data_IF_116374340467
#
_entry.id   IF_116374340467
#
_cell.length_a   1.000
_cell.length_b   1.000
_cell.length_c   1.000
_cell.angle_alpha   90.00
_cell.angle_beta   90.00
_cell.angle_gamma   90.00
#
_symmetry.space_group_name_H-M   'P 1'
#
loop_
_entity.id
_entity.type
_entity.pdbx_description
1 polymer ?
#
# COMPACT_ATOMS: atom_id res chain seq x y z
N UNK A 1 -6.34 11.14 -6.69
CA UNK A 1 -7.82 11.19 -7.52
C UNK A 1 -8.27 10.37 -6.67
N UNK A 2 -9.43 10.00 -6.26
CA UNK A 2 -10.26 9.03 -5.58
C UNK A 2 -11.22 7.95 -6.49
N UNK A 3 -11.10 7.01 -5.93
CA UNK A 3 -11.54 5.65 -6.43
C UNK A 3 -12.29 4.59 -5.64
N UNK A 4 -13.25 4.25 -6.06
CA UNK A 4 -14.19 3.09 -5.31
C UNK A 4 -13.71 2.32 -5.39
N UNK A 5 -13.02 1.39 -4.22
CA UNK A 5 -13.05 -0.22 -4.26
C UNK A 5 -13.54 -0.79 -3.58
N UNK A 6 -13.80 -2.16 -4.21
CA UNK A 6 -14.55 -3.49 -3.45
C UNK A 6 -13.44 -4.06 -2.16
N UNK A 7 -13.92 -4.51 -1.19
CA UNK A 7 -13.46 -4.94 -0.22
C UNK A 7 -14.06 -6.65 -0.65
N UNK A 8 -12.85 -7.41 -0.10
CA UNK A 8 -13.13 -9.02 -0.17
C UNK A 8 -12.32 -9.72 1.88
N UNK A 9 -13.82 -9.59 1.99
CA UNK A 9 -12.97 -10.12 3.30
C UNK A 9 -14.49 -11.65 3.49
N UNK A 10 -14.33 -12.28 4.59
CA UNK A 10 -14.97 -13.40 5.53
C UNK A 10 -16.37 -12.68 6.02
N UNK A 11 -16.90 -11.71 6.02
CA UNK A 11 -17.73 -11.11 6.61
C UNK A 11 -19.02 -12.23 7.20
N UNK A 12 -18.87 -12.78 8.30
CA UNK A 12 -19.56 -13.67 8.25
C UNK A 12 -21.20 -12.92 9.12
N UNK A 13 -21.12 -12.26 9.01
CA UNK A 13 -22.04 -11.68 9.45
C UNK A 13 -22.61 -10.09 8.60
N UNK A 14 -24.28 -9.73 8.27
CA UNK A 14 -24.56 -9.25 7.52
C UNK A 14 -24.64 -7.71 8.80
N UNK A 15 -23.81 -7.07 8.38
CA UNK A 15 -23.47 -5.74 9.54
C UNK A 15 -22.55 -4.42 8.71
N UNK A 16 -23.01 -3.78 9.45
CA UNK A 16 -22.20 -2.30 8.82
C UNK A 16 -20.96 -2.52 9.87
N UNK A 17 -19.83 -1.95 8.86
CA UNK A 17 -18.35 -2.42 9.13
C UNK A 17 -17.59 -0.85 9.16
N UNK A 18 -16.91 -0.23 9.78
CA UNK A 18 -15.98 0.93 9.48
C UNK A 18 -14.44 0.57 9.36
N UNK A 19 -14.17 0.84 8.42
CA UNK A 19 -12.59 0.97 7.99
C UNK A 19 -11.59 1.83 8.49
N UNK A 20 -11.03 1.88 9.38
CA UNK A 20 -10.19 2.71 10.22
C UNK A 20 -9.21 3.22 9.45
N UNK A 21 -8.73 4.64 9.23
CA UNK A 21 -7.72 5.62 8.71
C UNK A 21 -6.34 4.52 8.62
N UNK A 22 -6.29 4.11 7.46
CA UNK A 22 -5.19 3.50 7.01
C UNK A 22 -4.19 4.56 6.34
N UNK A 23 -2.49 4.44 6.16
CA UNK A 23 -1.55 5.12 5.43
C UNK A 23 -0.91 3.92 4.53
N UNK A 24 -1.56 3.33 3.39
CA UNK A 24 -0.78 2.24 3.09
C UNK A 24 0.82 3.02 2.29
N UNK A 25 1.90 2.30 2.71
CA UNK A 25 3.21 2.74 2.25
C UNK A 25 3.68 1.68 1.23
N UNK A 26 3.53 1.99 0.17
CA UNK A 26 4.31 1.19 -0.83
C UNK A 26 5.40 1.58 -1.65
N UNK A 27 6.55 2.07 -0.43
CA UNK A 27 8.01 2.73 -0.32
C UNK A 27 8.19 3.84 0.49
N UNK A 28 9.64 4.60 -0.48
CA UNK A 28 9.74 5.79 0.59
C UNK A 28 8.80 7.02 0.59
N UNK A 29 8.57 6.88 -0.42
CA UNK A 29 7.35 8.37 -0.38
C UNK A 29 5.95 8.31 -0.83
N UNK A 30 5.31 6.98 -0.99
CA UNK A 30 4.28 6.80 -2.61
C UNK A 30 3.22 6.20 -0.81
N UNK A 31 2.49 7.26 -0.44
CA UNK A 31 1.24 6.70 0.43
C UNK A 31 -0.06 6.73 -0.51
N UNK A 32 -0.71 5.75 -0.05
CA UNK A 32 -2.73 5.96 0.10
C UNK A 32 -2.97 6.27 1.20
N UNK A 33 -4.53 7.24 0.91
CA UNK A 33 -5.09 7.04 1.89
C UNK A 33 -6.26 6.90 1.77
N UNK A 34 -6.95 5.65 3.26
CA UNK A 34 -7.83 5.34 3.12
C UNK A 34 -8.77 6.35 4.19
N UNK A 35 -10.05 6.75 4.16
CA UNK A 35 -10.55 8.13 4.73
C UNK A 35 -11.60 6.80 6.03
N UNK A 36 -11.89 7.74 7.00
CA UNK A 36 -12.73 6.54 8.14
C UNK A 36 -13.64 6.43 7.56
N UNK A 37 -14.42 4.59 6.89
CA UNK A 37 -15.20 4.77 5.96
C UNK A 37 -16.20 3.93 6.42
N UNK A 38 -17.48 3.60 6.51
CA UNK A 38 -18.59 2.83 6.99
C UNK A 38 -19.36 2.25 5.68
N UNK A 39 -19.12 1.12 5.97
CA UNK A 39 -20.02 0.36 4.73
C UNK A 39 -20.35 -0.88 5.13
N UNK A 40 -21.35 -1.26 4.14
CA UNK A 40 -22.80 -2.55 4.71
C UNK A 40 -21.44 -3.88 3.79
N UNK A 41 -21.55 -4.92 4.96
CA UNK A 41 -21.29 -6.18 4.18
C UNK A 41 -21.75 -6.68 2.65
N UNK A 42 -22.87 -6.04 2.92
CA UNK A 42 -23.55 -6.12 1.29
C UNK A 42 -23.46 -5.57 0.13
N UNK A 43 -22.33 -4.50 0.54
CA UNK A 43 -21.84 -3.47 -0.70
C UNK A 43 -20.38 -2.99 0.19
N UNK A 44 -19.80 -3.86 -0.04
CA UNK A 44 -17.99 -3.67 1.01
C UNK A 44 -17.06 -2.63 0.05
N UNK A 45 -17.42 -1.06 -0.53
CA UNK A 45 -17.26 -0.47 -1.05
C UNK A 45 -16.43 0.32 -0.11
N UNK A 46 -15.50 0.84 -0.28
CA UNK A 46 -14.35 2.00 0.04
C UNK A 46 -13.68 2.83 -1.27
N UNK A 47 -13.67 4.02 -0.13
CA UNK A 47 -12.71 5.07 -1.13
C UNK A 47 -11.19 5.10 -0.88
N UNK A 48 -10.41 5.21 -1.72
CA UNK A 48 -8.90 4.82 -2.04
C UNK A 48 -8.33 6.24 -2.55
N UNK A 49 -8.11 7.47 -2.30
CA UNK A 49 -7.43 8.14 -2.41
C UNK A 49 -5.90 8.17 -2.70
N UNK A 50 -5.32 8.60 -4.04
CA UNK A 50 -3.55 8.65 -4.39
C UNK A 50 -3.65 10.02 -4.36
N UNK A 51 -2.56 10.51 -3.49
CA UNK A 51 -1.95 11.39 -3.09
C UNK A 51 -0.47 11.85 -3.57
N UNK A 52 -0.33 11.39 -4.26
CA UNK A 52 1.06 11.19 -5.37
C UNK A 52 0.38 11.43 -6.41
N UNK A 53 1.88 12.12 -7.35
CA UNK A 53 1.58 12.23 -8.67
C UNK A 53 1.55 10.98 -9.56
N UNK A 54 2.37 10.16 -9.23
CA UNK A 54 2.43 8.74 -9.83
C UNK A 54 1.90 7.87 -9.68
N UNK A 55 0.96 6.89 -10.66
CA UNK A 55 -0.12 6.44 -10.61
C UNK A 55 0.92 5.21 -10.10
N UNK A 56 0.10 4.59 -9.17
CA UNK A 56 -0.06 3.52 -8.38
C UNK A 56 -1.06 2.18 -8.21
N UNK A 57 -0.15 1.08 -8.27
CA UNK A 57 -1.73 0.08 -8.51
C UNK A 57 -1.49 -0.61 -7.10
N UNK A 58 -2.78 -0.81 -6.72
CA UNK A 58 -3.20 -1.41 -5.43
C UNK A 58 -3.76 -2.58 -5.96
N UNK A 59 -2.88 -4.17 -5.81
CA UNK A 59 -3.10 -5.72 -5.98
C UNK A 59 -4.46 -6.27 -5.14
N UNK A 60 -4.94 -7.18 -5.69
CA UNK A 60 -5.74 -8.42 -4.93
C UNK A 60 -5.09 -8.89 -4.20
N UNK A 61 -5.24 -9.18 -2.85
CA UNK A 61 -4.35 -8.92 -1.50
C UNK A 61 -3.91 -8.37 -0.53
N UNK A 62 -3.69 -6.90 -1.30
CA UNK A 62 -2.93 -6.13 -0.30
C UNK A 62 -4.43 -5.43 0.96
N UNK A 63 -3.62 -5.16 1.76
CA UNK A 63 -4.05 -5.09 3.11
C UNK A 63 -4.31 -3.57 3.26
N UNK A 64 -5.80 -2.93 3.00
CA UNK A 64 -5.72 -1.41 2.62
C UNK A 64 -6.38 -1.12 4.39
N UNK A 65 -6.49 -1.19 5.24
CA UNK A 65 -6.78 -1.22 6.62
C UNK A 65 -7.60 -2.07 7.46
N UNK A 66 -7.63 -1.60 8.79
CA UNK A 66 -8.41 -2.65 10.02
C UNK A 66 -10.29 -1.88 10.00
N UNK A 67 -11.02 -3.39 9.78
CA UNK A 67 -11.75 -2.88 10.48
C UNK A 67 -12.50 -3.15 11.60
N UNK A 68 -13.37 -2.29 11.93
CA UNK A 68 -13.89 -2.17 13.80
C UNK A 68 -15.23 -2.45 13.64
N UNK A 69 -16.02 -3.05 14.19
CA UNK A 69 -17.20 -2.68 14.60
C UNK A 69 -17.67 -1.65 15.12
N UNK A 70 -18.33 -0.52 14.16
CA UNK A 70 -18.96 0.61 14.49
C UNK A 70 -19.40 1.02 15.74
N UNK A 71 -20.10 0.32 16.22
CA UNK A 71 -20.84 0.03 17.67
C UNK A 71 -19.37 0.37 18.81
N UNK A 72 -18.65 -0.22 18.87
CA UNK A 72 -17.15 0.07 19.51
C UNK A 72 -16.35 0.69 19.27
N UNK A 73 -16.98 2.02 17.95
CA UNK A 73 -15.54 2.72 17.67
C UNK A 73 -16.61 4.06 18.25
N UNK A 74 -17.94 4.29 17.68
CA UNK A 74 -18.65 5.87 17.93
C UNK A 74 -19.74 5.50 19.67
N UNK A 75 -19.89 6.75 19.49
CA UNK A 75 -19.95 6.96 21.08
C UNK A 75 -21.55 6.68 21.21
N UNK A 76 -22.17 5.55 21.78
CA UNK A 76 -22.98 5.15 22.38
C UNK A 76 -23.59 6.23 23.74
N UNK A 77 -25.11 6.67 23.45
CA UNK A 77 -25.54 7.75 25.17
C UNK A 77 -25.69 6.20 25.88
N UNK A 78 -25.26 6.70 26.96
CA UNK A 78 -25.34 5.15 28.23
C UNK A 78 -26.69 5.82 28.69
N UNK A 79 -26.83 7.06 28.38
CA UNK A 79 -28.17 7.52 29.24
C UNK A 79 -29.43 8.59 28.89
N UNK A 80 -30.23 8.90 28.98
CA UNK A 80 -31.31 9.73 28.45
C UNK A 80 -30.88 10.87 28.09
N UNK A 81 -30.32 11.71 29.53
CA UNK A 81 -29.39 12.66 29.38
C UNK A 81 -28.41 13.21 28.36
N UNK A 82 -27.29 12.05 28.34
CA UNK A 82 -26.32 12.33 27.53
C UNK A 82 -26.82 12.25 26.12
N UNK A 83 -28.18 11.41 25.72
CA UNK A 83 -28.65 11.36 24.04
C UNK A 83 -29.36 13.02 24.06
N UNK A 84 -29.94 13.22 24.79
CA UNK A 84 -30.65 14.90 24.54
C UNK A 84 -29.24 15.99 24.30
N UNK A 85 -28.09 15.63 25.40
CA UNK A 85 -26.96 16.26 24.89
C UNK A 85 -26.12 16.11 23.16
N UNK A 86 -26.00 14.90 23.42
CA UNK A 86 -25.51 14.73 21.80
C UNK A 86 -26.92 14.81 20.95
N UNK A 87 -28.03 14.95 20.93
CA UNK A 87 -29.16 15.86 20.15
C UNK A 87 -28.92 17.32 19.71
N UNK A 88 -28.49 18.18 21.26
CA UNK A 88 -28.72 19.18 20.73
C UNK A 88 -27.11 19.50 20.55
N UNK A 89 -25.88 18.81 20.61
CA UNK A 89 -24.87 18.92 19.87
C UNK A 89 -24.91 18.89 18.45
N UNK A 90 -25.46 17.72 17.96
CA UNK A 90 -25.58 17.85 16.54
C UNK A 90 -26.47 18.86 15.90
N UNK A 91 -27.48 19.45 16.28
CA UNK A 91 -28.11 20.02 15.74
C UNK A 91 -27.79 21.49 15.66
N UNK A 92 -27.06 21.91 16.80
CA UNK A 92 -25.89 23.05 16.67
C UNK A 92 -24.73 22.89 15.90
N UNK A 93 -24.22 22.01 15.49
CA UNK A 93 -23.31 21.72 14.38
C UNK A 93 -23.92 21.94 12.98
N UNK A 94 -25.34 21.11 12.95
CA UNK A 94 -25.74 20.87 11.46
C UNK A 94 -26.35 22.62 11.33
N UNK A 95 -26.55 23.36 12.07
CA UNK A 95 -26.70 25.06 11.78
C UNK A 95 -25.66 25.87 11.43
N UNK A 96 -24.49 25.19 12.35
CA UNK A 96 -23.40 25.91 11.47
C UNK A 96 -22.89 25.45 10.21
N UNK A 97 -23.03 24.15 9.76
CA UNK A 97 -22.72 23.92 8.49
C UNK A 97 -23.64 24.32 7.58
N UNK A 98 -24.93 24.56 7.65
CA UNK A 98 -26.02 24.98 6.94
C UNK A 98 -25.40 26.63 6.83
N UNK A 99 -25.18 27.19 7.71
CA UNK A 99 -24.79 28.65 7.68
C UNK A 99 -23.44 28.82 7.24
N UNK A 100 -22.48 28.11 7.09
CA UNK A 100 -21.10 28.04 6.35
C UNK A 100 -21.74 27.71 4.93
N UNK A 101 -22.33 27.36 4.33
CA UNK A 101 -23.40 26.60 3.00
C UNK A 101 -23.66 27.96 2.49
N UNK A 102 -23.89 28.71 3.35
CA UNK A 102 -25.30 30.01 2.48
C UNK A 102 -24.10 30.80 2.78
N UNK A 103 -23.10 31.50 2.38
CA UNK A 103 -21.76 32.35 2.82
C UNK A 103 -21.09 32.16 1.44
N UNK A 104 -21.33 31.18 0.51
CA UNK A 104 -20.90 31.12 -0.72
C UNK A 104 -21.75 31.50 -1.88
N UNK A 105 -21.84 32.17 -2.41
CA UNK A 105 -21.99 33.18 -3.42
C UNK A 105 -23.09 34.61 -4.09
N UNK A 106 -23.32 35.65 -3.69
CA UNK A 106 -23.53 36.79 -4.18
C UNK A 106 -23.08 36.84 -5.62
N UNK A 107 -22.23 36.15 -5.94
CA UNK A 107 -22.32 37.14 -7.73
C UNK A 107 -22.35 35.70 -8.75
N UNK A 108 -23.03 35.08 -9.24
CA UNK A 108 -23.23 34.93 -10.23
C UNK A 108 -24.93 34.87 -10.76
N UNK A 109 -25.01 36.36 -11.27
CA UNK A 109 -26.14 36.84 -12.64
C UNK A 109 -25.96 36.05 -14.03
N UNK A 110 -27.17 35.17 -14.15
CA UNK A 110 -27.02 34.66 -15.56
C UNK A 110 -27.25 35.55 -16.19
N UNK A 111 -25.34 35.97 -17.14
CA UNK A 111 -25.59 36.69 -18.44
C UNK A 111 -25.59 35.52 -19.25
N UNK A 112 -27.13 35.70 -20.22
CA UNK A 112 -27.56 35.59 -21.49
C UNK A 112 -26.28 35.48 -22.36
N UNK A 113 -26.29 34.43 -23.15
CA UNK A 113 -25.61 34.52 -24.53
C UNK A 113 -25.42 35.38 -25.12
N UNK A 114 -23.88 35.86 -25.51
CA UNK A 114 -23.43 36.55 -26.30
C UNK A 114 -22.21 35.65 -27.17
N UNK A 115 -22.60 34.66 -28.02
CA UNK A 115 -21.30 34.20 -28.81
C UNK A 115 -20.62 34.95 -29.04
N UNK A 116 -19.20 35.06 -28.77
CA UNK A 116 -17.69 35.44 -29.59
C UNK A 116 -17.33 34.51 -30.16
N UNK A 117 -16.82 34.63 -32.12
CA UNK A 117 -16.39 33.66 -32.53
C UNK A 117 -15.11 33.01 -32.21
N UNK A 118 -15.03 31.68 -32.42
CA UNK A 118 -13.66 31.18 -32.40
C UNK A 118 -12.45 31.70 -32.83
N UNK A 119 -11.67 32.06 -31.79
CA UNK A 119 -10.09 31.70 -32.21
C UNK A 119 -8.93 30.77 -31.81
N UNK A 120 -9.21 29.99 -33.31
CA UNK A 120 -8.38 28.81 -33.25
C UNK A 120 -6.97 29.38 -32.35
N UNK A 121 -6.80 28.16 -31.31
CA UNK A 121 -5.20 28.86 -30.72
C UNK A 121 -3.93 27.82 -31.19
N UNK A 122 -3.35 28.12 -32.51
CA UNK A 122 -2.08 27.08 -33.08
C UNK A 122 -1.39 27.31 -31.72
N UNK A 123 -1.13 26.09 -31.18
CA UNK A 123 -0.34 25.38 -30.21
C UNK A 123 1.47 25.75 -30.61
N UNK A 124 2.28 26.48 -29.70
CA UNK A 124 3.65 26.79 -29.51
C UNK A 124 4.25 25.22 -29.16
N UNK A 125 5.47 25.26 -30.17
CA UNK A 125 5.62 23.94 -30.35
C UNK A 125 6.83 24.33 -28.78
N UNK A 126 6.73 23.11 -27.93
CA UNK A 126 8.03 23.28 -27.22
C UNK A 126 9.83 23.23 -27.55
N UNK A 127 10.51 23.80 -28.34
CA UNK A 127 11.88 23.57 -28.56
C UNK A 127 12.67 24.86 -27.85
N UNK A 128 13.57 24.64 -26.72
CA UNK A 128 14.07 25.62 -26.06
C UNK A 128 14.68 25.07 -24.87
N UNK A 129 16.21 25.55 -24.20
CA UNK A 129 16.88 24.29 -23.68
C UNK A 129 16.49 24.61 -22.03
N UNK A 130 16.78 23.33 -21.60
CA UNK A 130 17.34 23.28 -20.22
C UNK A 130 18.56 24.45 -19.85
N UNK A 131 18.35 24.84 -18.81
CA UNK A 131 19.14 25.79 -17.95
C UNK A 131 19.31 24.59 -16.63
N UNK A 132 20.40 24.25 -16.36
CA UNK A 132 20.80 23.74 -15.28
C UNK A 132 20.78 24.67 -14.08
N UNK A 133 19.96 24.31 -12.86
CA UNK A 133 20.42 25.14 -12.05
C UNK A 133 20.47 23.95 -10.46
N UNK A 134 22.08 24.27 -10.37
CA UNK A 134 22.70 23.59 -9.05
C UNK A 134 22.15 24.43 -8.40
N UNK A 135 21.23 23.29 -7.49
CA UNK A 135 21.18 22.96 -6.56
C UNK A 135 22.12 22.38 -5.34
N UNK A 136 23.17 23.53 -4.73
CA UNK A 136 23.89 22.77 -3.25
C UNK A 136 22.77 22.73 -2.19
N UNK A 137 23.26 21.52 -1.15
CA UNK A 137 22.79 21.40 -0.28
C UNK A 137 23.29 21.96 0.55
N UNK A 138 22.73 22.82 2.30
CA UNK A 138 23.33 23.20 3.01
C UNK A 138 24.19 21.99 3.80
N UNK A 139 25.07 21.50 3.74
CA UNK A 139 26.29 20.87 4.90
C UNK A 139 26.08 21.64 6.41
N UNK A 140 25.28 20.63 7.23
CA UNK A 140 25.50 20.99 8.72
C UNK A 140 26.35 19.33 9.43
N UNK A 141 27.41 20.36 9.80
CA UNK A 141 27.55 18.88 11.06
C UNK A 141 27.05 18.69 12.06
N UNK A 142 26.32 17.69 12.91
CA UNK A 142 26.73 17.08 13.86
C UNK A 142 27.39 16.35 14.23
N UNK A 143 28.29 16.72 14.90
CA UNK A 143 29.15 16.14 15.41
C UNK A 143 29.17 15.75 17.22
N UNK A 144 28.37 14.70 17.57
CA UNK A 144 28.73 14.30 19.22
C UNK A 144 29.55 13.26 19.43
N UNK A 145 30.31 13.43 20.46
CA UNK A 145 31.54 12.39 20.45
C UNK A 145 31.38 11.39 20.54
N UNK A 146 31.66 10.31 20.34
CA UNK A 146 31.48 8.46 20.42
C UNK A 146 32.64 8.40 21.40
N UNK A 147 32.75 7.13 22.68
CA UNK A 147 33.70 7.10 23.60
C UNK A 147 34.34 6.19 22.87
N UNK A 148 35.29 6.17 22.80
CA UNK A 148 36.45 5.07 22.35
C UNK A 148 36.96 4.00 23.26
N UNK A 149 36.13 2.92 23.48
CA UNK A 149 36.51 1.89 23.86
C UNK A 149 37.62 0.83 23.01
N UNK A 150 38.79 1.20 23.72
CA UNK A 150 39.92 0.10 23.63
C UNK A 150 39.47 -1.41 23.10
N UNK A 151 39.09 -2.26 22.51
CA UNK A 151 39.29 -3.48 22.17
C UNK A 151 40.74 -3.99 21.79
N UNK A 152 40.73 -5.05 22.81
CA UNK A 152 42.48 -5.36 22.48
C UNK A 152 42.32 -6.73 21.20
N UNK A 153 43.11 -5.99 19.84
CA UNK A 153 43.54 -6.57 18.79
C UNK A 153 44.37 -7.88 19.02
N UNK A 154 43.82 -9.28 19.24
CA UNK A 154 45.07 -10.54 18.94
C UNK A 154 45.09 -10.42 17.49
N UNK A 155 46.83 -10.90 16.96
CA UNK A 155 46.60 -11.35 15.50
C UNK A 155 46.09 -12.40 14.80
N UNK A 156 46.05 -12.59 13.34
CA UNK A 156 44.98 -13.18 12.88
C UNK A 156 45.56 -15.20 12.38
N UNK A 157 45.48 -16.21 12.88
CA UNK A 157 45.06 -17.24 12.04
C UNK A 157 44.65 -18.17 11.40
N UNK A 158 44.73 -18.56 10.04
CA UNK A 158 44.29 -19.58 8.96
C UNK A 158 42.70 -18.38 8.00
N UNK A 159 42.80 -18.85 6.68
CA UNK A 159 41.64 -18.85 5.84
C UNK A 159 40.82 -19.94 5.96
N UNK A 160 39.71 -20.14 6.64
CA UNK A 160 38.51 -20.85 6.93
C UNK A 160 37.37 -20.77 5.88
N UNK A 161 37.22 -21.17 5.14
CA UNK A 161 36.46 -21.35 4.25
C UNK A 161 34.70 -20.60 4.70
N UNK A 162 34.37 -19.73 3.78
CA UNK A 162 33.15 -18.69 4.24
C UNK A 162 31.87 -19.31 3.78
N UNK A 163 31.68 -20.54 4.94
CA UNK A 163 30.02 -20.94 4.71
C UNK A 163 29.54 -20.09 6.75
N UNK A 164 29.32 -18.74 5.85
CA UNK A 164 28.50 -18.05 7.22
C UNK A 164 27.58 -19.11 7.59
N UNK A 165 27.58 -19.83 8.87
CA UNK A 165 26.30 -19.91 9.72
C UNK A 165 25.37 -18.93 10.22
N UNK A 166 24.57 -18.51 8.99
CA UNK A 166 23.58 -16.81 9.54
C UNK A 166 22.67 -17.60 10.62
N UNK A 167 23.02 -16.72 12.13
CA UNK A 167 22.66 -17.07 13.66
C UNK A 167 20.78 -17.31 12.68
N UNK A 168 20.10 -18.28 13.93
CA UNK A 168 18.92 -18.73 13.96
C UNK A 168 18.30 -17.64 14.85
N UNK A 169 18.17 -16.27 14.57
CA UNK A 169 17.15 -15.51 15.33
C UNK A 169 15.75 -15.68 14.59
N UNK A 170 15.16 -15.26 15.80
CA UNK A 170 13.55 -15.70 15.14
C UNK A 170 13.04 -14.73 13.86
N UNK A 171 12.74 -15.67 13.15
CA UNK A 171 12.39 -15.33 11.23
C UNK A 171 12.34 -13.52 11.50
N UNK A 172 13.39 -12.97 11.69
CA UNK A 172 13.29 -11.40 11.16
C UNK A 172 12.89 -11.66 10.02
N UNK A 173 12.03 -11.06 9.44
CA UNK A 173 11.37 -10.31 8.22
C UNK A 173 12.72 -9.91 7.60
N UNK A 174 13.34 -11.05 6.98
CA UNK A 174 14.06 -10.34 5.73
C UNK A 174 13.73 -9.57 4.49
N UNK A 175 14.19 -8.64 4.36
CA UNK A 175 13.59 -7.66 3.34
C UNK A 175 13.45 -8.35 2.09
N UNK A 176 12.25 -8.55 1.51
CA UNK A 176 12.70 -9.94 0.29
C UNK A 176 13.24 -9.32 -1.01
N UNK A 177 14.07 -9.80 -1.37
CA UNK A 177 15.32 -9.58 -2.37
C UNK A 177 14.79 -8.72 -3.86
N UNK A 178 15.37 -7.55 -4.06
CA UNK A 178 14.03 -6.81 -5.10
C UNK A 178 15.17 -7.07 -6.41
N UNK A 179 16.47 -8.24 -6.36
CA UNK A 179 16.91 -8.52 -7.61
C UNK A 179 15.36 -9.01 -8.65
N UNK A 180 15.44 -8.56 -9.70
CA UNK A 180 14.79 -9.00 -10.94
C UNK A 180 16.16 -10.35 -11.95
N UNK A 181 15.16 -11.41 -11.80
CA UNK A 181 15.01 -12.77 -12.34
C UNK A 181 14.60 -13.24 -13.42
N UNK A 182 14.94 -12.95 -14.38
CA UNK A 182 14.62 -12.90 -16.15
C UNK A 182 14.57 -14.77 -15.97
N UNK A 183 13.24 -14.83 -16.41
CA UNK A 183 13.04 -16.46 -16.76
C UNK A 183 14.29 -17.53 -17.72
N UNK A 184 14.71 -16.39 -18.80
CA UNK A 184 15.95 -16.69 -19.77
C UNK A 184 17.07 -17.35 -18.97
N UNK A 185 17.57 -16.61 -17.35
CA UNK A 185 18.60 -17.23 -16.50
C UNK A 185 18.10 -18.23 -15.95
N UNK A 186 17.00 -18.97 -15.36
CA UNK A 186 16.34 -20.50 -15.05
C UNK A 186 17.53 -21.42 -14.85
N UNK A 187 18.45 -21.34 -15.87
CA UNK A 187 19.35 -22.58 -15.60
C UNK A 187 20.44 -22.12 -14.82
N UNK A 188 20.68 -20.92 -14.82
CA UNK A 188 21.85 -20.65 -14.52
C UNK A 188 21.53 -19.91 -12.91
N UNK A 189 20.78 -20.20 -12.46
CA UNK A 189 19.94 -19.54 -10.90
C UNK A 189 19.92 -21.08 -10.22
N UNK A 190 19.43 -21.87 -10.26
CA UNK A 190 19.12 -23.01 -10.00
C UNK A 190 19.74 -23.79 -10.42
N UNK A 191 20.50 -24.59 -8.97
CA UNK A 191 21.54 -25.82 -8.91
C UNK A 191 20.47 -27.11 -8.56
N UNK A 192 20.15 -27.66 -10.08
CA UNK A 192 19.39 -28.91 -10.01
C UNK A 192 20.34 -29.93 -9.19
N UNK A 193 21.44 -30.18 -9.26
CA UNK A 193 22.18 -30.82 -8.61
C UNK A 193 23.12 -31.79 -9.35
N UNK A 194 23.84 -32.73 -9.11
CA UNK A 194 24.71 -33.94 -9.95
C UNK A 194 23.44 -35.08 -10.16
N UNK A 195 22.75 -35.30 -10.91
CA UNK A 195 21.57 -35.88 -11.73
C UNK A 195 21.98 -37.00 -12.98
N UNK A 196 21.92 -38.15 -12.92
CA UNK A 196 22.58 -38.27 -13.87
C UNK A 196 21.14 -37.71 -15.09
N UNK A 197 21.86 -37.73 -16.84
CA UNK A 197 21.72 -37.17 -17.37
C UNK A 197 19.99 -37.21 -17.57
N UNK A 198 19.87 -37.68 -18.09
CA UNK A 198 18.15 -38.48 -18.22
C UNK A 198 17.37 -37.82 -17.01
N UNK A 199 17.46 -38.17 -16.00
CA UNK A 199 17.25 -37.18 -14.57
C UNK A 199 17.07 -35.91 -14.82
N UNK A 200 18.07 -35.26 -15.55
CA UNK A 200 17.81 -33.84 -15.68
C UNK A 200 17.56 -33.30 -16.44
N UNK A 201 17.40 -34.00 -17.70
CA UNK A 201 16.41 -33.76 -18.75
C UNK A 201 15.12 -33.13 -18.27
N UNK A 202 14.56 -34.45 -17.56
CA UNK A 202 13.15 -34.60 -16.88
C UNK A 202 12.72 -33.12 -15.92
N UNK A 203 13.99 -32.98 -15.22
CA UNK A 203 13.93 -32.06 -13.99
C UNK A 203 13.88 -30.55 -14.45
N UNK A 204 14.57 -30.08 -15.42
CA UNK A 204 14.59 -29.35 -16.58
C UNK A 204 13.05 -28.63 -17.32
N UNK A 205 13.01 -30.17 -17.84
CA UNK A 205 11.60 -29.86 -18.35
C UNK A 205 9.58 -29.66 -17.69
N UNK A 206 9.83 -30.07 -16.37
CA UNK A 206 9.16 -29.78 -15.68
C UNK A 206 9.66 -28.53 -15.07
N UNK A 207 10.80 -28.11 -14.41
CA UNK A 207 10.70 -26.52 -13.99
C UNK A 207 10.14 -25.68 -15.43
N UNK A 208 10.88 -25.50 -16.47
CA UNK A 208 9.76 -24.91 -17.62
C UNK A 208 8.49 -25.01 -17.76
N UNK A 209 7.92 -26.00 -17.46
CA UNK A 209 6.40 -26.45 -17.24
C UNK A 209 6.26 -25.47 -16.15
N UNK A 210 6.66 -25.44 -14.89
CA UNK A 210 6.51 -24.78 -14.00
C UNK A 210 6.65 -23.46 -13.52
N UNK A 211 7.20 -22.79 -14.54
CA UNK A 211 7.52 -21.65 -14.65
C UNK A 211 6.78 -20.35 -13.96
N UNK A 212 5.32 -20.54 -14.09
CA UNK A 212 4.67 -19.44 -14.23
C UNK A 212 3.91 -19.61 -12.01
N UNK A 213 4.61 -21.20 -12.12
CA UNK A 213 4.87 -21.50 -9.92
C UNK A 213 5.67 -20.49 -9.15
N UNK A 214 7.10 -20.30 -10.01
CA UNK A 214 8.43 -19.53 -9.56
C UNK A 214 7.74 -17.64 -10.03
N UNK A 215 8.58 -17.54 -8.74
CA UNK A 215 8.47 -15.45 -9.13
C UNK A 215 9.54 -14.79 -9.78
N UNK A 216 9.54 -15.92 -11.07
CA UNK A 216 10.66 -15.22 -12.25
C UNK A 216 9.46 -14.00 -12.80
N UNK A 217 10.54 -12.64 -13.36
CA UNK A 217 9.81 -12.17 -14.55
C UNK A 217 9.38 -10.89 -13.50
N UNK A 218 9.20 -10.54 -12.07
CA UNK A 218 8.47 -10.13 -11.32
C UNK A 218 7.25 -10.27 -11.43
N UNK A 219 6.87 -11.53 -11.26
CA UNK A 219 5.57 -12.16 -10.94
C UNK A 219 5.63 -12.66 -9.91
N UNK A 220 4.76 -12.49 -9.09
CA UNK A 220 4.32 -13.23 -7.64
C UNK A 220 3.43 -15.11 -8.35
N UNK A 221 4.57 -15.98 -8.10
CA UNK A 221 4.13 -17.60 -8.56
C UNK A 221 3.05 -17.24 -8.56
N UNK A 222 2.12 -17.99 -9.53
CA UNK A 222 1.16 -18.27 -10.01
C UNK A 222 0.81 -19.85 -9.06
N UNK A 223 0.94 -20.19 -7.63
CA UNK A 223 0.89 -21.38 -7.19
C UNK A 223 -1.01 -21.14 -6.65
N UNK A 224 -2.17 -22.55 -7.36
CA UNK A 224 -3.30 -22.24 -6.39
C UNK A 224 -2.80 -22.82 -5.74
N UNK A 225 -2.50 -22.00 -4.56
CA UNK A 225 -1.97 -22.25 -2.85
C UNK A 225 -2.81 -21.53 -2.23
N UNK A 226 -4.26 -22.67 -2.32
CA UNK A 226 -5.11 -21.89 -1.09
C UNK A 226 -4.22 -22.03 0.57
N UNK A 227 -3.89 -20.84 0.76
CA UNK A 227 -3.29 -20.35 2.11
C UNK A 227 -4.41 -20.14 2.96
N UNK A 228 -5.07 -21.38 3.73
CA UNK A 228 -5.20 -21.42 5.23
C UNK A 228 -4.63 -20.65 6.42
N UNK A 229 -5.58 -19.35 6.40
CA UNK A 229 -4.86 -18.38 7.07
C UNK A 229 -5.33 -18.96 8.75
N UNK A 230 -4.74 -19.17 9.44
CA UNK A 230 -4.86 -19.29 10.77
C UNK A 230 -5.70 -18.18 11.55
N UNK A 231 -6.75 -17.80 11.49
CA UNK A 231 -7.18 -16.72 12.48
C UNK A 231 -7.44 -17.14 13.67
N UNK A 232 -6.51 -16.38 14.76
CA UNK A 232 -6.70 -16.46 16.00
C UNK A 232 -7.72 -15.96 16.18
N UNK A 233 -8.64 -16.51 17.27
CA UNK A 233 -9.82 -15.81 17.85
C UNK A 233 -9.99 -14.25 18.59
N UNK A 234 -8.43 -14.37 18.79
CA UNK A 234 -7.75 -12.79 19.44
C UNK A 234 -7.56 -11.69 18.67
N UNK A 235 -7.49 -11.99 17.19
CA UNK A 235 -7.23 -10.44 16.18
C UNK A 235 -8.40 -9.94 15.28
N UNK A 236 -8.48 -9.00 15.88
CA UNK A 236 -9.89 -8.04 14.58
C UNK A 236 -9.37 -8.39 13.73
N UNK A 237 -10.67 -8.86 12.62
CA UNK A 237 -10.42 -8.81 11.12
C UNK A 237 -9.81 -7.81 10.62
N UNK A 238 -8.70 -8.77 9.72
CA UNK A 238 -7.67 -7.88 8.69
C UNK A 238 -8.58 -7.66 7.40
N UNK A 239 -8.49 -6.93 6.80
CA UNK A 239 -9.22 -6.64 5.33
C UNK A 239 -8.31 -6.93 4.32
N UNK A 240 -8.85 -8.07 3.63
CA UNK A 240 -7.27 -7.82 2.58
C UNK A 240 -8.40 -7.81 1.03
N UNK A 241 -7.88 -7.12 0.10
CA UNK A 241 -8.59 -6.61 -1.18
C UNK A 241 -8.37 -7.58 -2.42
N UNK A 242 -9.43 -7.83 -2.75
CA UNK A 242 -9.60 -8.65 -4.28
C UNK A 242 -9.63 -7.63 -5.65
N UNK A 243 -8.82 -6.93 -5.69
CA UNK A 243 -8.98 -6.30 -7.89
C UNK A 243 -9.45 -6.88 -8.70
N UNK A 244 -10.99 -6.83 -8.93
CA UNK A 244 -11.27 -7.24 -10.20
C UNK A 244 -10.88 -6.54 -11.35
N UNK A 245 -9.96 -7.11 -12.26
CA UNK A 245 -9.75 -5.77 -13.38
C UNK A 245 -11.10 -5.72 -14.03
N UNK A 246 -10.62 -4.45 -13.85
CA UNK A 246 -11.54 -3.50 -14.88
C UNK A 246 -10.94 -2.57 -15.99
#
# INVERSE_FOLDING_TARGET
MVKKIEIIDQFTEEKDWLVQWSLLSSGKDDFFITPNTLFSSQSPIILVTNHTPRPHFICKGDIVGTVINPAEFFNAPEDLAKLEDMITKAAQISQLIKNLGETKDPSSQPTSEEVPPQKSYERPNPAGPLAEQVLNPPTTPLSWPIPVVDIPRDPPSNPISSQQLSPVGPKTVELPDPTFYPSDCLCDLLDVGSLPDHLKEEAWSMLERCIKAFSFNRRLGHHPAKARIRTDNDHPPHVRLISLKT
#
